data_IF_680138814398
#
_entry.id   IF_680138814398
#
_cell.length_a   1.000
_cell.length_b   1.000
_cell.length_c   1.000
_cell.angle_alpha   90.00
_cell.angle_beta   90.00
_cell.angle_gamma   90.00
#
_symmetry.space_group_name_H-M   'P 1'
#
loop_
_entity.id
_entity.type
_entity.pdbx_description
1 polymer ?
#
# COMPACT_ATOMS: atom_id res chain seq x y z
N UNK A 1 -57.85 -33.67 38.43
CA UNK A 1 -58.58 -34.35 36.35
C UNK A 1 -58.34 -32.54 35.72
N UNK A 2 -57.33 -31.74 36.12
CA UNK A 2 -57.19 -30.35 35.65
C UNK A 2 -55.80 -29.91 35.04
N UNK A 3 -54.75 -30.99 35.16
CA UNK A 3 -53.35 -30.63 35.86
C UNK A 3 -52.70 -31.20 34.05
N UNK A 4 -53.39 -31.50 33.12
CA UNK A 4 -52.23 -32.20 32.09
C UNK A 4 -53.20 -31.96 30.50
N UNK A 5 -53.87 -30.70 30.63
CA UNK A 5 -53.70 -29.95 29.55
C UNK A 5 -53.39 -28.40 29.28
N UNK A 6 -52.12 -28.45 29.77
CA UNK A 6 -51.09 -27.02 29.15
C UNK A 6 -50.16 -27.73 29.00
N UNK A 7 -49.47 -28.84 28.83
CA UNK A 7 -47.90 -29.05 27.74
C UNK A 7 -48.52 -29.60 26.60
N UNK A 8 -49.64 -29.64 25.96
CA UNK A 8 -49.44 -29.92 24.55
C UNK A 8 -50.32 -27.88 23.61
N UNK A 9 -49.51 -27.34 24.18
CA UNK A 9 -49.11 -26.57 22.77
C UNK A 9 -47.63 -26.79 22.31
N UNK A 10 -48.10 -27.83 21.44
CA UNK A 10 -47.34 -28.25 20.44
C UNK A 10 -46.13 -27.16 19.58
N UNK A 11 -44.82 -27.16 19.57
CA UNK A 11 -44.34 -27.06 18.67
C UNK A 11 -44.62 -27.48 17.24
N UNK A 12 -45.08 -26.81 16.38
CA UNK A 12 -45.47 -26.67 15.23
C UNK A 12 -44.43 -26.90 14.60
N UNK A 13 -43.70 -28.25 14.08
CA UNK A 13 -41.95 -27.95 13.97
C UNK A 13 -42.44 -27.65 12.06
N UNK A 14 -43.42 -27.48 12.13
CA UNK A 14 -43.72 -26.32 10.74
C UNK A 14 -43.46 -24.87 10.42
N UNK A 15 -44.04 -24.23 11.78
CA UNK A 15 -43.48 -22.62 12.45
C UNK A 15 -42.40 -22.71 12.45
N UNK A 16 -41.30 -23.85 13.01
CA UNK A 16 -39.91 -23.55 13.35
C UNK A 16 -39.28 -23.66 12.05
N UNK A 17 -39.62 -24.60 10.90
CA UNK A 17 -39.36 -24.85 9.73
C UNK A 17 -39.15 -23.44 8.61
N UNK A 18 -40.64 -23.06 8.79
CA UNK A 18 -40.76 -21.76 8.67
C UNK A 18 -39.97 -20.54 8.96
N UNK A 19 -39.69 -20.76 10.20
CA UNK A 19 -38.77 -19.40 11.15
C UNK A 19 -37.37 -20.24 10.33
N UNK A 20 -36.80 -21.36 10.53
CA UNK A 20 -35.65 -21.53 9.72
C UNK A 20 -35.24 -20.79 8.06
N UNK A 21 -36.42 -21.37 7.40
CA UNK A 21 -36.49 -20.76 6.37
C UNK A 21 -36.03 -19.55 6.09
N UNK A 22 -36.40 -18.76 6.82
CA UNK A 22 -36.39 -17.05 7.46
C UNK A 22 -35.00 -16.28 7.28
N UNK A 23 -34.50 -17.21 8.33
CA UNK A 23 -33.39 -16.48 8.20
C UNK A 23 -31.94 -17.07 7.11
N UNK A 24 -32.24 -16.26 5.65
CA UNK A 24 -31.27 -16.58 4.87
C UNK A 24 -29.94 -16.46 5.73
N UNK A 25 -28.70 -16.80 5.63
CA UNK A 25 -27.42 -16.76 6.23
C UNK A 25 -26.68 -15.91 6.22
N UNK A 26 -27.01 -15.06 4.85
CA UNK A 26 -26.89 -13.97 4.63
C UNK A 26 -27.25 -12.86 5.13
N UNK A 27 -29.17 -12.89 5.46
CA UNK A 27 -29.45 -11.43 6.43
C UNK A 27 -29.05 -11.74 7.99
N UNK A 28 -28.76 -13.46 8.19
CA UNK A 28 -28.03 -13.15 10.20
C UNK A 28 -26.26 -12.70 9.69
N UNK A 29 -25.70 -13.07 8.36
CA UNK A 29 -24.63 -12.72 8.84
C UNK A 29 -24.11 -11.23 8.61
N UNK A 30 -25.33 -10.69 7.88
CA UNK A 30 -25.24 -9.05 7.52
C UNK A 30 -25.72 -8.27 8.65
N UNK A 31 -26.38 -8.82 9.46
CA UNK A 31 -27.31 -8.33 10.84
C UNK A 31 -25.62 -8.16 11.67
N UNK A 32 -25.26 -9.08 12.04
CA UNK A 32 -24.25 -9.49 12.45
C UNK A 32 -22.98 -8.71 12.43
N UNK A 33 -22.28 -8.51 11.18
CA UNK A 33 -21.07 -7.38 10.78
C UNK A 33 -22.06 -6.07 10.63
N UNK A 34 -23.75 -6.05 10.78
CA UNK A 34 -23.61 -4.33 10.56
C UNK A 34 -23.50 -3.81 11.98
N UNK A 35 -23.91 -4.87 13.38
CA UNK A 35 -23.88 -3.65 14.54
C UNK A 35 -21.94 -3.38 14.44
N UNK A 36 -21.15 -3.93 14.74
CA UNK A 36 -19.70 -3.82 14.98
C UNK A 36 -19.40 -2.75 13.91
N UNK A 37 -19.17 -3.19 12.77
CA UNK A 37 -19.65 -2.59 11.75
C UNK A 37 -19.94 -0.65 11.95
N UNK A 38 -21.03 -0.59 12.10
CA UNK A 38 -21.47 0.66 12.97
C UNK A 38 -21.33 0.98 14.17
N UNK A 39 -21.02 0.44 14.74
CA UNK A 39 -20.06 0.98 15.95
C UNK A 39 -18.46 1.36 15.87
N UNK A 40 -17.69 0.89 15.01
CA UNK A 40 -16.69 1.36 14.54
C UNK A 40 -16.64 2.38 13.32
N UNK A 41 -17.84 2.48 12.53
CA UNK A 41 -18.01 3.75 11.91
C UNK A 41 -18.82 5.20 12.69
N UNK A 42 -19.16 4.68 13.48
CA UNK A 42 -19.92 5.76 14.66
C UNK A 42 -18.48 6.22 15.39
N UNK A 43 -17.85 5.27 16.02
CA UNK A 43 -16.35 5.87 16.57
C UNK A 43 -15.63 6.49 15.92
N UNK A 44 -15.53 6.41 14.50
CA UNK A 44 -14.37 6.86 13.34
C UNK A 44 -14.93 8.11 13.44
N UNK A 45 -16.58 8.35 13.16
CA UNK A 45 -17.06 10.04 12.73
C UNK A 45 -16.87 10.27 13.97
N UNK A 46 -17.33 10.23 15.10
CA UNK A 46 -16.71 10.77 16.64
C UNK A 46 -15.15 11.17 16.48
N UNK A 47 -14.63 9.95 16.70
CA UNK A 47 -13.08 10.70 16.23
C UNK A 47 -12.63 11.63 14.98
N UNK A 48 -13.39 11.78 13.97
CA UNK A 48 -13.30 12.77 12.97
C UNK A 48 -14.08 14.19 13.34
N UNK A 49 -15.33 14.01 14.10
CA UNK A 49 -15.78 15.12 14.23
C UNK A 49 -14.98 16.15 15.43
N UNK A 50 -14.52 15.05 16.57
CA UNK A 50 -13.69 15.20 17.46
C UNK A 50 -12.43 16.63 17.24
N UNK A 51 -11.76 15.55 16.36
CA UNK A 51 -10.48 15.67 16.24
C UNK A 51 -10.27 16.93 14.56
N UNK A 52 -11.63 17.47 14.16
CA UNK A 52 -11.74 17.87 12.78
C UNK A 52 -10.11 18.88 12.10
N UNK A 53 -9.97 19.57 13.84
CA UNK A 53 -8.69 20.52 13.27
C UNK A 53 -7.81 19.75 13.71
N UNK A 54 -6.58 20.77 12.76
CA UNK A 54 -4.95 20.69 13.15
C UNK A 54 -4.49 20.49 14.55
N UNK A 55 -5.00 21.81 14.89
CA UNK A 55 -4.48 21.63 16.44
C UNK A 55 -4.73 20.82 17.32
N UNK A 56 -6.50 20.29 17.20
CA UNK A 56 -6.61 19.18 18.17
C UNK A 56 -6.01 17.90 17.77
N UNK A 57 -5.30 17.46 16.75
CA UNK A 57 -4.79 16.92 16.51
C UNK A 57 -3.58 16.67 16.84
N UNK A 58 -2.34 18.01 16.84
CA UNK A 58 -1.04 18.17 17.53
C UNK A 58 -1.31 18.03 18.73
N UNK A 59 -2.35 18.34 19.76
CA UNK A 59 -2.92 18.14 20.72
C UNK A 59 -3.37 16.63 21.39
N UNK A 60 -3.89 15.77 20.42
CA UNK A 60 -3.89 14.59 20.54
C UNK A 60 -2.54 13.84 20.90
N UNK A 61 -1.42 14.16 19.53
CA UNK A 61 -0.43 13.23 19.37
C UNK A 61 0.48 13.72 20.83
N UNK A 62 0.55 14.69 21.44
CA UNK A 62 1.20 15.21 22.52
C UNK A 62 0.43 14.06 24.03
N UNK A 63 -0.41 13.65 23.86
CA UNK A 63 -1.05 12.80 24.78
C UNK A 63 -0.58 11.30 25.14
N UNK A 64 -0.51 10.53 26.26
CA UNK A 64 -0.05 9.45 26.15
C UNK A 64 -1.02 8.53 25.56
N UNK A 65 -0.64 7.61 24.38
CA UNK A 65 -1.16 7.04 23.55
C UNK A 65 -1.67 7.57 22.51
N UNK A 66 -1.58 9.21 21.99
CA UNK A 66 -2.15 9.75 21.22
C UNK A 66 -1.52 9.46 19.92
N UNK A 67 -0.40 9.44 19.49
CA UNK A 67 0.51 8.65 18.78
C UNK A 67 -0.47 6.74 17.84
N UNK A 68 -0.14 6.34 19.03
CA UNK A 68 -0.74 5.18 18.41
C UNK A 68 -2.59 5.48 17.99
N UNK A 69 -3.15 5.74 18.65
CA UNK A 69 -4.74 6.67 17.65
C UNK A 69 -4.57 6.77 16.46
N UNK A 70 -3.68 8.34 16.57
CA UNK A 70 -3.29 8.79 15.33
C UNK A 70 -2.77 7.40 14.24
N UNK A 71 -1.66 7.01 14.49
CA UNK A 71 -1.65 5.90 13.73
C UNK A 71 -2.44 4.71 12.70
N UNK A 72 -3.63 4.39 14.07
CA UNK A 72 -4.67 3.52 13.98
C UNK A 72 -6.03 4.44 12.94
N UNK A 73 -5.97 5.93 12.33
CA UNK A 73 -6.69 6.70 12.48
C UNK A 73 -5.92 7.09 10.88
N UNK A 74 -4.81 6.91 10.59
CA UNK A 74 -3.75 6.79 9.65
C UNK A 74 -3.73 5.40 8.47
N UNK A 75 -4.23 4.34 9.31
CA UNK A 75 -4.31 2.77 8.79
C UNK A 75 -5.33 2.83 7.17
N UNK A 76 -4.71 1.92 6.62
CA UNK A 76 -5.53 1.65 5.14
C UNK A 76 -7.02 1.61 5.35
N UNK A 77 -6.91 0.50 6.00
CA UNK A 77 -8.37 -0.10 6.34
C UNK A 77 -9.46 0.92 6.87
N UNK A 78 -8.92 1.83 7.78
CA UNK A 78 -9.86 2.72 8.42
C UNK A 78 -10.03 3.72 7.29
N UNK A 79 -9.68 3.83 6.05
CA UNK A 79 -9.79 5.00 4.99
C UNK A 79 -11.53 4.16 4.19
N UNK A 80 -11.46 2.98 4.31
CA UNK A 80 -12.85 1.98 3.83
C UNK A 80 -13.65 2.62 4.76
N UNK A 81 -13.52 2.47 6.05
CA UNK A 81 -14.67 2.65 6.87
C UNK A 81 -15.33 4.10 7.24
N UNK A 82 -14.73 5.34 6.47
CA UNK A 82 -14.93 6.70 6.99
C UNK A 82 -13.83 7.51 5.82
N UNK A 83 -14.32 8.80 6.02
CA UNK A 83 -13.41 9.67 5.49
C UNK A 83 -12.87 10.74 6.70
N UNK A 84 -11.32 9.52 6.67
CA UNK A 84 -10.73 9.75 7.62
C UNK A 84 -9.20 11.43 7.44
N UNK A 85 -8.53 11.26 8.88
CA UNK A 85 -7.88 12.62 9.03
C UNK A 85 -6.75 13.19 7.34
N UNK A 86 -6.72 12.01 6.72
CA UNK A 86 -5.49 12.95 5.35
C UNK A 86 -5.42 14.07 5.54
N UNK A 87 -6.15 15.09 5.04
CA UNK A 87 -6.28 16.24 4.68
C UNK A 87 -6.18 16.69 5.95
N UNK A 88 -6.30 16.20 7.10
CA UNK A 88 -5.96 16.95 8.79
C UNK A 88 -4.92 16.97 9.07
N UNK A 89 -4.26 15.77 8.63
CA UNK A 89 -2.79 15.00 8.92
C UNK A 89 -2.09 15.97 8.00
N UNK A 90 -2.05 16.05 6.98
CA UNK A 90 -1.89 17.35 6.04
C UNK A 90 -1.21 18.90 6.61
N UNK A 91 -2.70 19.24 7.06
CA UNK A 91 -2.86 20.27 7.68
C UNK A 91 -2.03 20.53 9.19
N UNK A 92 -2.41 19.53 9.99
CA UNK A 92 -1.48 19.64 11.14
C UNK A 92 -0.22 19.55 11.04
N UNK A 93 0.47 18.89 9.89
CA UNK A 93 1.96 18.64 9.36
C UNK A 93 2.38 17.87 10.37
N UNK A 94 1.54 16.97 10.36
CA UNK A 94 2.29 15.41 11.15
C UNK A 94 3.11 14.95 10.42
N UNK A 95 3.95 15.58 9.25
CA UNK A 95 5.22 14.70 8.76
C UNK A 95 6.16 15.59 8.89
N UNK A 96 5.88 16.82 9.50
CA UNK A 96 6.88 17.41 9.91
C UNK A 96 8.38 17.26 10.94
N UNK A 97 7.41 16.69 12.53
CA UNK A 97 8.25 15.96 13.57
C UNK A 97 9.11 14.69 13.28
N UNK A 98 8.43 13.54 12.57
CA UNK A 98 9.48 12.92 12.09
C UNK A 98 10.45 12.76 10.80
N UNK A 99 10.20 13.87 10.13
CA UNK A 99 11.28 13.78 8.93
C UNK A 99 12.50 15.10 10.33
N UNK A 100 12.02 16.16 10.87
CA UNK A 100 13.01 16.31 12.29
C UNK A 100 13.73 15.74 13.00
N UNK A 101 12.99 14.50 13.06
CA UNK A 101 13.91 13.82 13.71
C UNK A 101 14.61 12.62 13.14
N UNK A 102 15.03 12.29 11.60
CA UNK A 102 15.13 11.96 11.11
C UNK A 102 16.35 12.60 10.25
N UNK A 103 17.07 13.85 10.87
CA UNK A 103 18.39 14.85 10.83
C UNK A 103 18.81 14.93 11.90
N UNK A 104 18.81 14.23 12.94
CA UNK A 104 19.30 14.09 14.25
C UNK A 104 20.40 12.95 13.75
N UNK A 105 21.68 12.98 13.90
CA UNK A 105 22.54 11.65 13.61
C UNK A 105 22.60 11.21 14.69
N UNK A 106 22.64 11.03 15.45
CA UNK A 106 22.31 10.57 16.95
C UNK A 106 20.55 9.69 17.16
N UNK A 107 20.07 9.89 16.36
CA UNK A 107 18.67 8.95 16.28
C UNK A 107 19.06 7.58 16.99
N UNK A 108 18.32 7.35 17.60
CA UNK A 108 18.35 5.62 18.37
C UNK A 108 17.63 5.32 16.80
N UNK A 109 18.33 3.60 16.86
CA UNK A 109 17.64 3.09 15.44
C UNK A 109 15.99 2.87 15.48
N UNK A 110 15.72 2.61 16.60
CA UNK A 110 14.00 2.20 16.74
C UNK A 110 13.47 3.49 16.80
N UNK A 111 13.95 4.85 17.09
CA UNK A 111 13.22 5.96 16.70
C UNK A 111 13.31 6.40 15.16
N UNK A 112 14.47 6.32 14.71
CA UNK A 112 14.19 6.37 12.72
C UNK A 112 13.33 5.03 12.34
N UNK A 113 13.49 4.31 12.72
CA UNK A 113 12.18 3.07 12.11
C UNK A 113 10.97 3.78 12.61
N UNK A 114 10.64 4.43 13.42
CA UNK A 114 9.43 5.12 13.90
C UNK A 114 8.94 5.64 13.02
N UNK A 115 9.68 6.56 13.34
CA UNK A 115 9.69 8.45 12.18
C UNK A 115 9.27 7.09 10.37
N UNK A 116 10.02 6.57 10.14
CA UNK A 116 9.60 6.38 8.75
C UNK A 116 8.30 5.44 9.16
N UNK A 117 8.18 4.42 9.74
CA UNK A 117 6.63 3.95 9.64
C UNK A 117 6.06 4.94 9.64
N UNK A 118 5.61 5.80 10.41
CA UNK A 118 4.78 6.92 10.39
C UNK A 118 4.81 8.13 8.56
N UNK A 119 5.82 8.24 8.58
CA UNK A 119 5.99 8.79 7.27
C UNK A 119 5.96 7.94 6.06
N UNK A 120 5.95 6.57 6.42
CA UNK A 120 5.47 5.05 5.40
C UNK A 120 3.80 5.59 5.24
N UNK A 121 3.24 5.49 6.45
CA UNK A 121 1.53 5.47 6.49
C UNK A 121 1.01 7.09 5.84
N UNK A 122 1.67 8.11 6.21
CA UNK A 122 1.37 9.31 5.37
C UNK A 122 1.50 9.27 3.93
N UNK A 123 2.91 8.71 3.33
CA UNK A 123 2.75 8.86 1.87
C UNK A 123 2.59 7.67 1.02
N UNK A 124 1.86 6.92 1.60
CA UNK A 124 0.92 5.87 0.84
C UNK A 124 -0.28 6.42 0.37
N UNK A 125 -0.42 7.51 1.32
CA UNK A 125 -1.99 8.33 0.72
C UNK A 125 -1.66 9.22 -0.16
N UNK A 126 -2.10 9.29 -1.59
CA UNK A 126 -1.79 10.35 -2.55
C UNK A 126 -1.95 11.91 -1.60
N UNK A 127 -3.17 12.38 -0.99
CA UNK A 127 -3.10 13.58 -0.55
C UNK A 127 -2.46 13.92 0.57
N UNK A 128 -2.04 13.08 0.99
CA UNK A 128 -0.95 13.09 2.78
C UNK A 128 0.32 13.70 1.85
N UNK A 129 0.60 12.45 1.18
CA UNK A 129 2.58 12.98 -0.31
C UNK A 129 1.97 13.76 -0.69
N UNK A 130 1.08 14.43 -1.16
CA UNK A 130 0.85 15.39 -1.22
C UNK A 130 1.29 16.89 -0.28
N UNK A 131 1.39 16.96 0.95
CA UNK A 131 1.26 17.60 1.69
C UNK A 131 3.23 17.99 2.02
N UNK A 132 3.53 16.74 2.05
CA UNK A 132 5.34 16.61 1.90
C UNK A 132 5.74 17.80 0.98
N UNK A 133 4.55 17.74 0.16
CA UNK A 133 5.57 18.87 -0.87
C UNK A 133 4.64 20.46 -1.48
N UNK A 134 4.24 20.11 -0.24
CA UNK A 134 3.67 21.72 -0.41
C UNK A 134 4.01 22.91 -0.70
N UNK A 135 3.60 23.95 -1.75
CA UNK A 135 4.27 24.66 -2.45
C UNK A 135 5.04 26.28 -1.53
N UNK A 136 6.48 25.91 -1.47
CA UNK A 136 6.61 27.28 -0.83
C UNK A 136 6.83 28.26 -1.35
N UNK A 137 6.09 29.15 -1.24
CA UNK A 137 6.19 30.89 -1.69
C UNK A 137 7.11 31.28 -1.90
N UNK A 138 8.81 30.66 -1.70
CA UNK A 138 9.76 30.92 -1.91
C UNK A 138 10.61 30.25 -2.80
N UNK A 139 10.72 29.89 -4.26
CA UNK A 139 12.28 29.59 -4.93
C UNK A 139 12.44 28.40 -4.46
N UNK A 140 11.78 27.21 -3.90
CA UNK A 140 12.50 26.10 -3.67
C UNK A 140 11.58 25.02 -4.44
N UNK A 141 11.89 23.54 -4.60
CA UNK A 141 11.66 22.36 -4.75
C UNK A 141 10.61 21.97 -3.93
N UNK A 142 9.32 21.89 -4.25
CA UNK A 142 8.30 21.22 -2.93
C UNK A 142 8.90 19.55 -2.47
N UNK A 143 9.75 18.69 -2.99
CA UNK A 143 10.52 17.86 -2.63
C UNK A 143 11.65 18.63 -1.70
N UNK A 144 12.14 19.62 -1.45
CA UNK A 144 12.97 20.19 0.23
C UNK A 144 12.60 19.32 1.10
N UNK A 145 11.40 19.68 1.34
CA UNK A 145 10.62 18.79 2.78
C UNK A 145 11.75 17.40 2.99
N UNK A 146 11.81 16.24 2.16
CA UNK A 146 11.71 15.06 2.09
C UNK A 146 13.54 15.29 1.74
N UNK A 147 13.83 16.15 1.96
CA UNK A 147 15.51 15.93 1.82
C UNK A 147 16.11 14.98 3.33
N UNK A 148 15.67 15.06 4.09
CA UNK A 148 16.16 14.40 4.94
C UNK A 148 16.06 12.64 4.59
N UNK A 149 15.28 12.43 4.30
CA UNK A 149 14.81 10.80 3.31
C UNK A 149 15.73 10.71 2.01
N UNK A 150 16.08 11.59 1.35
CA UNK A 150 16.64 12.01 0.37
C UNK A 150 18.31 11.57 1.09
N UNK A 151 18.82 11.99 1.68
CA UNK A 151 20.03 11.88 2.42
C UNK A 151 20.22 10.81 2.93
N UNK A 152 19.21 10.28 3.54
CA UNK A 152 19.49 8.69 4.28
C UNK A 152 19.38 7.71 3.18
N UNK A 153 18.60 7.91 1.87
CA UNK A 153 18.76 6.84 1.47
C UNK A 153 19.59 6.58 0.24
N UNK A 154 20.11 7.83 -0.22
CA UNK A 154 20.95 8.50 -1.22
C UNK A 154 22.49 8.81 -1.34
N UNK A 155 22.57 9.34 0.16
CA UNK A 155 23.99 9.87 0.72
C UNK A 155 25.14 8.56 0.39
N UNK A 156 26.05 8.36 0.28
CA UNK A 156 26.90 7.29 0.52
C UNK A 156 28.12 8.23 1.37
N UNK A 157 28.47 8.02 2.67
CA UNK A 157 29.05 8.16 3.03
C UNK A 157 30.54 7.47 2.55
N UNK A 158 31.58 8.14 2.46
CA UNK A 158 32.70 7.42 1.73
C UNK A 158 33.33 6.45 3.00
N UNK A 159 33.20 6.91 4.53
CA UNK A 159 33.14 6.03 5.22
C UNK A 159 32.75 4.38 5.55
N UNK A 160 31.29 4.22 4.91
CA UNK A 160 30.24 3.26 5.15
C UNK A 160 30.56 2.24 4.18
N UNK A 161 31.49 2.37 3.40
CA UNK A 161 31.89 0.96 2.20
C UNK A 161 32.39 0.18 3.03
N UNK A 162 32.37 -0.32 4.43
CA UNK A 162 33.47 -1.18 4.29
C UNK A 162 32.28 -1.80 5.95
N UNK A 163 31.07 -1.75 5.51
CA UNK A 163 29.74 -2.02 6.21
C UNK A 163 29.10 -4.03 5.54
N UNK A 164 29.06 -4.47 6.16
CA UNK A 164 28.54 -5.95 5.89
C UNK A 164 27.07 -5.61 5.45
N UNK A 165 26.39 -6.23 4.30
CA UNK A 165 25.32 -6.15 4.18
C UNK A 165 24.23 -7.08 4.91
N UNK A 166 22.92 -6.75 5.28
CA UNK A 166 22.13 -7.23 6.31
C UNK A 166 22.13 -6.50 7.39
N UNK A 167 22.36 -5.07 7.44
CA UNK A 167 22.36 -4.20 9.01
C UNK A 167 20.98 -3.56 9.04
N UNK A 168 20.35 -2.92 10.35
CA UNK A 168 19.41 -2.27 10.31
C UNK A 168 19.44 -0.93 9.27
N UNK A 169 20.72 -0.36 8.82
CA UNK A 169 20.42 0.53 7.77
C UNK A 169 20.39 0.77 6.81
N UNK A 170 20.12 -1.01 6.64
CA UNK A 170 19.89 -1.12 4.96
C UNK A 170 18.21 -1.37 4.92
N UNK A 171 17.30 -1.42 6.05
CA UNK A 171 16.09 -1.80 6.14
C UNK A 171 15.73 -0.23 5.85
N UNK A 172 16.23 0.48 6.70
CA UNK A 172 16.00 2.15 6.98
C UNK A 172 15.98 3.06 5.79
N UNK A 173 17.13 2.46 4.81
CA UNK A 173 17.36 2.92 3.50
C UNK A 173 16.26 2.34 2.76
N UNK A 174 15.68 0.97 2.45
CA UNK A 174 14.91 0.66 1.53
C UNK A 174 13.33 1.29 1.80
N UNK A 175 13.12 1.72 3.40
CA UNK A 175 11.48 2.59 3.54
C UNK A 175 11.58 3.68 3.18
N UNK A 176 13.25 4.19 3.68
CA UNK A 176 13.05 5.61 2.78
C UNK A 176 12.76 5.95 1.43
N UNK A 177 13.50 5.35 0.35
CA UNK A 177 13.42 4.78 -1.07
C UNK A 177 12.01 4.72 -1.51
N UNK A 178 11.08 3.77 -0.91
CA UNK A 178 9.74 3.72 -0.89
C UNK A 178 9.11 4.72 -0.53
N UNK A 179 9.08 5.19 0.46
CA UNK A 179 8.67 6.51 0.58
C UNK A 179 8.82 7.41 -0.22
N UNK A 180 9.93 7.92 -0.66
CA UNK A 180 10.45 8.79 -2.00
C UNK A 180 9.69 8.76 -3.13
N UNK A 181 9.63 7.18 -3.37
CA UNK A 181 9.00 6.87 -4.73
C UNK A 181 7.41 7.25 -4.49
N UNK A 182 6.78 6.86 -3.35
CA UNK A 182 5.70 7.24 -3.38
C UNK A 182 4.90 8.69 -3.13
N UNK A 183 5.71 9.86 -2.85
CA UNK A 183 5.71 11.24 -2.44
C UNK A 183 6.03 11.38 -3.93
N UNK A 184 6.94 11.12 -5.08
CA UNK A 184 7.09 11.69 -6.25
C UNK A 184 6.06 11.32 -6.98
N UNK A 185 5.71 10.10 -6.91
CA UNK A 185 4.69 9.74 -7.36
C UNK A 185 3.23 10.39 -7.28
N UNK A 186 3.21 11.12 -6.06
CA UNK A 186 1.71 11.77 -6.18
C UNK A 186 2.03 13.28 -6.67
N UNK A 187 3.24 13.61 -6.45
CA UNK A 187 4.05 15.19 -6.58
C UNK A 187 3.71 15.48 -8.29
N UNK A 188 3.02 16.56 -9.01
CA UNK A 188 2.93 16.87 -10.76
C UNK A 188 3.91 16.75 -10.50
N UNK A 189 4.73 16.50 -12.00
CA UNK A 189 5.84 16.50 -13.43
C UNK A 189 7.16 17.29 -12.66
N UNK A 190 6.11 18.57 -13.09
CA UNK A 190 6.92 20.48 -13.22
C UNK A 190 7.67 20.57 -11.95
N UNK A 191 6.68 19.89 -10.45
CA UNK A 191 7.65 19.93 -9.18
C UNK A 191 8.41 19.37 -8.27
N UNK A 192 8.45 17.86 -9.06
CA UNK A 192 9.68 16.80 -8.56
C UNK A 192 11.15 17.58 -9.04
N UNK A 193 11.66 18.99 -9.25
CA UNK A 193 12.78 19.34 -9.00
C UNK A 193 13.53 18.77 -7.89
N UNK A 194 15.22 17.91 -8.23
CA UNK A 194 16.32 17.62 -7.08
C UNK A 194 17.15 17.99 -7.44
N UNK A 195 18.41 18.48 -6.44
CA UNK A 195 19.21 18.47 -6.50
C UNK A 195 20.33 17.42 -7.68
N UNK A 196 21.19 17.83 -8.00
CA UNK A 196 21.91 16.68 -8.95
C UNK A 196 22.81 15.59 -8.46
N UNK A 197 23.15 15.79 -7.03
CA UNK A 197 23.55 14.69 -6.02
C UNK A 197 22.60 13.52 -5.97
N UNK A 198 20.89 13.76 -6.01
CA UNK A 198 19.93 13.12 -5.66
C UNK A 198 20.12 12.16 -7.13
N UNK A 199 20.15 12.78 -8.06
CA UNK A 199 19.97 11.73 -9.30
C UNK A 199 21.10 10.92 -9.73
N UNK A 200 22.55 11.61 -9.46
CA UNK A 200 23.91 11.22 -9.06
C UNK A 200 23.61 9.59 -8.26
N UNK A 201 23.26 9.89 -6.81
CA UNK A 201 23.29 8.90 -5.60
C UNK A 201 22.12 7.84 -5.92
N UNK A 202 21.07 8.00 -7.12
CA UNK A 202 19.72 7.16 -7.20
C UNK A 202 20.55 6.40 -8.02
N UNK A 203 21.24 6.60 -8.91
CA UNK A 203 22.19 5.73 -9.77
C UNK A 203 23.46 4.78 -9.63
N UNK A 204 23.88 5.48 -8.73
CA UNK A 204 25.44 4.95 -7.86
C UNK A 204 24.93 3.90 -7.07
N UNK A 205 24.00 4.29 -6.07
CA UNK A 205 23.42 3.37 -5.37
C UNK A 205 22.66 1.97 -5.77
N UNK A 206 23.86 0.89 -6.01
CA UNK A 206 23.68 -0.54 -6.39
C UNK A 206 22.70 -1.09 -5.44
N UNK A 207 22.39 -2.30 -5.23
CA UNK A 207 21.55 -3.05 -4.00
C UNK A 207 20.55 -2.34 -3.21
N UNK A 208 21.29 -2.09 -1.97
CA UNK A 208 20.21 -1.13 -1.01
C UNK A 208 20.67 0.61 -1.63
N UNK A 209 19.38 0.74 -1.36
CA UNK A 209 18.13 0.81 -0.96
C UNK A 209 16.96 0.37 -1.41
N UNK A 210 17.52 -0.08 -3.06
CA UNK A 210 16.29 -0.45 -3.90
C UNK A 210 15.71 -2.14 -3.01
N UNK A 211 16.39 -2.68 -2.67
CA UNK A 211 16.47 -3.92 -2.26
C UNK A 211 17.18 -5.16 -3.24
N UNK A 212 17.90 -6.52 -2.52
CA UNK A 212 18.87 -7.01 -3.16
C UNK A 212 17.92 -8.07 -4.91
N UNK A 213 17.54 -7.28 -5.86
CA UNK A 213 17.40 -8.04 -6.57
C UNK A 213 16.81 -7.40 -8.31
N UNK A 214 16.23 -8.10 -8.94
CA UNK A 214 15.83 -7.33 -10.16
C UNK A 214 14.24 -6.72 -10.24
N UNK A 215 13.39 -6.75 -9.04
CA UNK A 215 12.47 -5.66 -8.81
C UNK A 215 13.16 -4.28 -8.20
N UNK A 216 14.09 -4.17 -7.43
CA UNK A 216 14.84 -3.37 -7.07
C UNK A 216 15.42 -2.01 -8.10
N UNK A 217 16.08 -2.89 -8.74
CA UNK A 217 16.94 -2.29 -9.93
C UNK A 217 15.16 -1.35 -10.79
N UNK A 218 14.08 -2.06 -10.97
CA UNK A 218 12.94 -1.69 -11.78
C UNK A 218 12.22 -0.57 -10.39
N UNK A 219 12.21 -0.34 -9.23
CA UNK A 219 12.05 0.61 -8.57
C UNK A 219 13.03 2.06 -8.58
N UNK A 220 14.34 1.39 -8.77
CA UNK A 220 15.18 2.74 -9.04
C UNK A 220 14.68 3.07 -10.52
N UNK A 221 15.01 2.46 -11.47
CA UNK A 221 14.68 3.08 -13.15
C UNK A 221 13.40 3.67 -12.99
N UNK A 222 12.17 3.42 -12.51
CA UNK A 222 11.26 3.75 -11.72
C UNK A 222 11.16 5.19 -11.71
N UNK A 223 11.92 5.81 -10.85
CA UNK A 223 11.81 6.57 -9.88
C UNK A 223 12.87 7.82 -10.61
N UNK A 224 13.46 7.38 -11.17
CA UNK A 224 14.71 8.33 -12.29
C UNK A 224 13.88 8.82 -13.19
N UNK A 225 12.79 7.97 -13.82
CA UNK A 225 11.95 8.56 -14.88
C UNK A 225 10.94 8.84 -14.07
N UNK A 226 10.59 9.40 -13.03
CA UNK A 226 9.65 10.13 -12.89
C UNK A 226 10.43 11.73 -12.49
N UNK A 227 11.33 11.32 -11.89
CA UNK A 227 11.69 12.53 -11.75
C UNK A 227 12.69 13.36 -12.88
N UNK A 228 12.71 12.49 -14.42
CA UNK A 228 13.64 12.86 -15.23
C UNK A 228 12.40 13.86 -16.46
N UNK A 229 10.87 13.59 -15.54
CA UNK A 229 10.00 14.27 -16.05
C UNK A 229 9.86 15.71 -15.70
N UNK A 230 10.82 16.09 -14.92
CA UNK A 230 11.07 17.47 -14.70
C UNK A 230 11.99 17.95 -15.65
N UNK A 231 12.13 18.95 -16.48
CA UNK A 231 12.65 19.48 -17.65
C UNK A 231 14.25 20.25 -16.95
N UNK A 232 14.13 20.63 -15.71
CA UNK A 232 15.65 21.08 -15.20
C UNK A 232 16.74 19.65 -14.44
N UNK A 233 15.96 18.82 -13.97
CA UNK A 233 16.11 17.07 -13.81
C UNK A 233 16.46 16.74 -14.78
N UNK A 234 15.58 16.83 -15.81
CA UNK A 234 16.51 16.14 -17.56
C UNK A 234 17.48 17.00 -18.15
N UNK A 235 17.58 18.18 -17.75
CA UNK A 235 19.03 18.54 -18.02
C UNK A 235 20.28 18.34 -17.26
N UNK A 236 19.92 18.83 -15.88
CA UNK A 236 21.45 18.00 -15.43
C UNK A 236 21.40 16.98 -15.80
N UNK A 237 20.73 15.76 -15.45
CA UNK A 237 20.79 14.59 -15.80
C UNK A 237 21.92 14.10 -17.30
N UNK A 238 21.66 15.06 -18.24
CA UNK A 238 22.35 15.74 -19.57
C UNK A 238 24.12 15.59 -18.80
N UNK A 239 24.07 16.17 -18.09
CA UNK A 239 26.12 16.48 -17.87
C UNK A 239 26.53 15.83 -16.75
N UNK A 240 25.50 14.62 -16.21
CA UNK A 240 26.24 14.11 -15.17
C UNK A 240 26.55 12.44 -16.27
N UNK A 241 28.01 11.72 -15.78
CA UNK A 241 27.99 10.79 -17.01
C UNK A 241 27.47 9.41 -16.29
N UNK A 242 27.73 9.46 -14.94
CA UNK A 242 26.77 7.85 -14.13
C UNK A 242 25.44 7.86 -14.70
N UNK A 243 24.58 9.07 -15.04
CA UNK A 243 23.32 9.16 -15.40
C UNK A 243 23.03 8.46 -16.84
N UNK A 244 24.00 8.99 -17.46
CA UNK A 244 24.08 9.17 -19.00
C UNK A 244 24.39 7.77 -19.35
N UNK A 245 25.75 6.83 -18.52
CA UNK A 245 25.99 5.47 -18.72
C UNK A 245 24.98 4.93 -18.15
N UNK A 246 23.90 4.93 -17.06
CA UNK A 246 23.04 3.81 -16.51
C UNK A 246 21.54 4.32 -17.74
N UNK A 247 21.48 4.88 -18.11
CA UNK A 247 20.03 5.46 -19.28
C UNK A 247 20.67 4.43 -20.25
N UNK A 248 22.06 4.44 -21.02
CA UNK A 248 22.93 4.35 -21.95
C UNK A 248 23.00 2.74 -22.30
N UNK A 249 22.57 2.11 -20.72
CA UNK A 249 22.79 0.76 -20.53
C UNK A 249 21.73 -0.25 -21.08
N UNK A 250 22.20 -1.55 -21.20
CA UNK A 250 20.77 -2.01 -22.27
C UNK A 250 19.90 -2.79 -21.12
N UNK A 251 19.58 -2.41 -19.77
CA UNK A 251 18.39 -2.23 -18.57
C UNK A 251 18.88 -3.91 -18.52
N UNK A 252 18.29 -4.34 -17.27
CA UNK A 252 17.87 -5.63 -17.13
C UNK A 252 16.86 -6.51 -17.39
N UNK A 253 16.73 -7.69 -18.14
CA UNK A 253 15.82 -8.44 -18.06
C UNK A 253 16.20 -9.66 -17.18
N UNK A 254 15.49 -9.72 -15.74
CA UNK A 254 16.17 -10.85 -15.11
C UNK A 254 14.55 -11.24 -14.32
N UNK A 255 14.46 -12.70 -13.88
CA UNK A 255 13.30 -13.10 -12.80
C UNK A 255 13.90 -13.51 -11.76
N UNK A 256 13.33 -13.46 -10.83
CA UNK A 256 13.98 -13.95 -9.46
C UNK A 256 14.19 -15.96 -9.29
N UNK A 257 15.50 -15.56 -8.76
CA UNK A 257 15.45 -17.52 -8.92
C UNK A 257 14.71 -17.90 -7.55
N UNK A 258 13.49 -18.22 -8.09
CA UNK A 258 12.79 -18.64 -7.12
C UNK A 258 11.85 -19.80 -7.85
N UNK A 259 11.62 -21.58 -7.26
CA UNK A 259 11.03 -22.52 -7.58
C UNK A 259 9.59 -22.41 -7.90
N UNK A 260 8.76 -20.89 -7.63
CA UNK A 260 7.54 -21.10 -8.01
C UNK A 260 7.49 -20.23 -9.08
N UNK A 261 6.89 -20.40 -10.07
CA UNK A 261 6.94 -19.54 -11.84
C UNK A 261 6.26 -18.30 -11.78
N UNK A 262 5.35 -17.95 -11.24
CA UNK A 262 4.36 -16.67 -10.69
C UNK A 262 5.17 -16.00 -9.76
N UNK A 263 5.82 -16.24 -8.71
CA UNK A 263 6.78 -15.51 -7.91
C UNK A 263 8.20 -15.14 -8.28
N UNK A 264 8.48 -16.18 -9.35
CA UNK A 264 9.89 -15.06 -9.98
C UNK A 264 9.28 -14.51 -11.56
N UNK A 265 7.94 -14.47 -11.58
CA UNK A 265 7.42 -13.47 -12.81
C UNK A 265 6.97 -12.05 -11.68
N UNK A 266 6.60 -12.32 -10.73
CA UNK A 266 5.58 -11.06 -9.98
C UNK A 266 7.16 -10.45 -9.33
N UNK A 267 7.80 -10.84 -9.30
CA UNK A 267 9.24 -10.77 -8.35
C UNK A 267 10.58 -9.88 -9.60
N UNK A 268 10.51 -10.35 -10.71
CA UNK A 268 10.94 -10.07 -11.88
C UNK A 268 11.53 -8.36 -11.94
N UNK A 269 12.69 -8.05 -12.61
CA UNK A 269 12.45 -7.06 -13.00
C UNK A 269 12.99 -6.89 -14.26
N UNK A 270 12.62 -5.95 -15.06
CA UNK A 270 12.92 -5.34 -16.40
C UNK A 270 12.96 -3.86 -16.87
N UNK A 271 13.51 -3.51 -17.18
CA UNK A 271 14.25 -1.78 -16.98
C UNK A 271 14.13 -1.14 -18.86
N UNK A 272 14.62 -2.14 -19.69
CA UNK A 272 14.86 -1.64 -21.13
C UNK A 272 13.89 -0.56 -21.22
N UNK A 273 12.28 -0.26 -21.19
CA UNK A 273 11.40 0.19 -21.09
C UNK A 273 11.69 1.73 -20.70
N UNK A 274 11.84 1.50 -19.37
CA UNK A 274 11.78 2.80 -18.68
C UNK A 274 13.31 3.30 -19.10
N UNK A 275 14.37 2.80 -19.15
CA UNK A 275 16.28 3.19 -19.45
C UNK A 275 15.37 4.37 -20.70
N UNK A 276 14.96 3.68 -21.86
CA UNK A 276 14.76 4.42 -23.07
C UNK A 276 13.73 5.33 -22.93
N UNK A 277 12.87 5.10 -22.39
CA UNK A 277 12.02 6.48 -21.80
C UNK A 277 12.91 7.80 -20.95
N UNK A 278 13.74 7.33 -20.07
CA UNK A 278 14.14 8.09 -19.31
C UNK A 278 15.41 8.89 -20.52
N UNK A 279 16.35 8.07 -21.08
CA UNK A 279 17.00 8.98 -22.50
C UNK A 279 16.71 9.47 -23.20
N UNK A 280 14.78 9.24 -23.76
CA UNK A 280 13.94 10.22 -24.24
C UNK A 280 13.69 11.56 -23.86
N UNK A 281 14.13 11.87 -22.54
CA UNK A 281 13.26 12.63 -21.99
C UNK A 281 14.58 13.35 -21.89
N UNK A 282 16.08 12.79 -21.29
CA UNK A 282 17.04 13.64 -21.72
C UNK A 282 17.21 14.09 -22.94
N UNK A 283 17.53 13.70 -23.81
CA UNK A 283 17.43 13.57 -25.44
C UNK A 283 16.64 15.22 -25.56
N UNK A 284 15.37 14.64 -25.08
CA UNK A 284 14.17 16.17 -25.61
C UNK A 284 15.11 16.97 -25.19
N UNK A 285 15.47 17.18 -23.59
CA UNK A 285 16.47 18.62 -23.36
C UNK A 285 17.92 19.10 -23.56
N UNK A 286 18.28 17.65 -23.93
CA UNK A 286 19.70 17.90 -24.08
C UNK A 286 20.14 16.74 -25.29
N UNK A 287 20.13 17.34 -26.91
CA UNK A 287 20.30 16.43 -27.48
C UNK A 287 21.66 15.76 -27.96
N UNK A 288 21.64 14.30 -28.13
CA UNK A 288 22.92 13.61 -28.30
C UNK A 288 23.73 13.64 -26.79
N UNK A 289 23.34 13.70 -25.43
CA UNK A 289 23.54 13.09 -24.59
C UNK A 289 23.39 11.75 -23.98
N UNK A 290 22.39 10.90 -24.77
CA UNK A 290 22.17 9.48 -24.33
C UNK A 290 22.04 9.11 -25.96
N UNK A 291 22.36 7.93 -26.54
CA UNK A 291 22.34 7.38 -27.72
C UNK A 291 20.95 6.61 -27.24
N UNK A 292 20.14 6.95 -28.60
CA UNK A 292 19.00 6.09 -28.85
C UNK A 292 19.34 4.87 -28.90
N UNK A 293 18.04 4.13 -28.11
CA UNK A 293 18.16 2.54 -27.66
C UNK A 293 16.84 2.18 -28.66
N UNK A 294 17.40 0.71 -29.16
CA UNK A 294 15.93 0.15 -29.86
C UNK A 294 14.80 -0.24 -29.03
N UNK A 295 13.52 0.05 -29.52
CA UNK A 295 12.34 -0.84 -28.90
C UNK A 295 12.58 -2.12 -28.56
N UNK A 296 12.82 -2.44 -27.47
CA UNK A 296 12.08 -3.75 -27.06
C UNK A 296 10.68 -4.17 -26.44
N UNK A 297 10.61 -5.54 -26.85
CA UNK A 297 8.93 -5.53 -26.03
C UNK A 297 9.02 -6.44 -24.88
N UNK A 298 7.96 -6.20 -23.71
CA UNK A 298 8.71 -6.50 -22.67
C UNK A 298 7.87 -7.82 -22.49
N UNK A 299 8.97 -8.20 -21.82
CA UNK A 299 8.18 -10.16 -21.28
C UNK A 299 7.56 -9.82 -19.71
N UNK A 300 7.63 -8.70 -19.25
CA UNK A 300 7.00 -9.02 -17.59
C UNK A 300 6.33 -7.71 -17.52
N UNK A 301 5.00 -7.72 -17.03
CA UNK A 301 3.72 -6.58 -16.59
C UNK A 301 5.34 -5.50 -15.86
N UNK A 302 4.44 -4.36 -15.78
CA UNK A 302 4.68 -3.15 -15.44
C UNK A 302 4.76 -3.37 -13.76
N UNK A 303 5.62 -2.72 -12.93
CA UNK A 303 6.17 -2.77 -11.78
C UNK A 303 4.26 -3.05 -10.80
N UNK A 304 3.75 -1.32 -11.53
CA UNK A 304 2.22 -1.39 -11.01
C UNK A 304 1.46 -2.74 -10.85
N UNK A 305 1.75 -3.34 -12.10
CA UNK A 305 0.66 -4.70 -12.21
C UNK A 305 1.36 -5.69 -11.23
N UNK A 306 2.21 -5.58 -11.23
CA UNK A 306 3.39 -6.69 -10.13
C UNK A 306 2.93 -6.68 -8.70
N UNK A 307 3.03 -5.48 -8.60
CA UNK A 307 2.22 -5.13 -6.81
C UNK A 307 0.96 -5.22 -6.68
N UNK A 308 -0.42 -5.27 -7.54
CA UNK A 308 -1.37 -5.48 -7.86
C UNK A 308 -2.08 -7.19 -7.98
N UNK A 309 -0.93 -7.70 -8.55
CA UNK A 309 -1.53 -8.97 -9.08
C UNK A 309 -0.37 -9.85 -7.67
N UNK A 310 0.13 -9.25 -6.80
CA UNK A 310 1.14 -10.01 -5.79
C UNK A 310 -0.06 -9.78 -4.58
N UNK A 311 -0.65 -8.54 -4.65
CA UNK A 311 -1.67 -8.74 -3.36
C UNK A 311 -2.84 -9.92 -3.64
N UNK A 312 -3.22 -9.37 -4.70
CA UNK A 312 -3.73 -10.61 -5.42
C UNK A 312 -3.84 -12.04 -5.55
N UNK A 313 -2.55 -12.07 -5.25
CA UNK A 313 -2.14 -13.61 -5.24
C UNK A 313 -2.22 -14.15 -4.00
N UNK A 314 -1.48 -13.13 -2.77
CA UNK A 314 -1.74 -13.61 -1.90
C UNK A 314 -3.34 -14.09 -0.99
N UNK A 315 -3.85 -13.31 -1.21
CA UNK A 315 -5.27 -13.16 -1.13
C UNK A 315 -5.87 -14.38 -1.62
N UNK A 316 -5.79 -14.87 -2.38
CA UNK A 316 -6.60 -16.44 -3.37
C UNK A 316 -5.49 -17.24 -2.80
N UNK A 317 -4.12 -17.55 -2.49
CA UNK A 317 -3.67 -18.54 -2.00
C UNK A 317 -3.75 -18.83 -0.45
N UNK A 318 -3.71 -17.45 0.18
CA UNK A 318 -4.50 -17.62 1.76
C UNK A 318 -5.68 -18.16 1.78
N UNK A 319 -6.47 -17.78 1.16
CA UNK A 319 -8.03 -18.01 0.88
C UNK A 319 -8.24 -20.05 0.31
N UNK A 320 -7.39 -20.20 -0.78
CA UNK A 320 -7.22 -21.67 -1.33
C UNK A 320 -6.59 -22.54 -0.27
N UNK A 321 -5.77 -21.95 0.53
CA UNK A 321 -4.90 -22.85 1.55
C UNK A 321 -6.28 -23.51 2.83
N UNK A 322 -6.72 -22.44 2.85
CA UNK A 322 -7.83 -22.12 4.28
C UNK A 322 -9.19 -22.73 4.01
N UNK A 323 -9.45 -22.84 2.51
CA UNK A 323 -10.62 -23.34 2.14
C UNK A 323 -10.03 -25.03 2.33
N UNK A 324 -8.90 -25.30 1.42
CA UNK A 324 -8.46 -27.42 1.32
C UNK A 324 -8.35 -27.61 2.58
N UNK A 325 -8.23 -26.16 3.72
CA UNK A 325 -7.79 -27.36 5.26
C UNK A 325 -9.72 -27.53 6.05
N UNK A 326 -10.81 -26.58 5.56
CA UNK A 326 -12.23 -26.90 5.88
C UNK A 326 -12.62 -27.82 4.84
N UNK A 327 -12.24 -28.19 4.22
CA UNK A 327 -13.21 -28.93 2.95
C UNK A 327 -11.90 -30.50 3.47
N UNK A 328 -10.85 -30.52 3.87
CA UNK A 328 -10.18 -31.70 3.91
C UNK A 328 -10.96 -32.94 4.90
N UNK A 329 -11.42 -33.66 4.41
CA UNK A 329 -12.17 -34.85 5.13
C UNK A 329 -11.06 -36.14 5.39
N UNK A 330 -9.95 -36.01 5.07
CA UNK A 330 -9.24 -36.75 5.34
C UNK A 330 -8.95 -38.13 4.51
N UNK A 331 -9.76 -38.35 3.60
CA UNK A 331 -10.31 -39.69 3.03
C UNK A 331 -10.31 -39.32 1.33
N UNK A 332 -9.56 -40.32 0.96
CA UNK A 332 -9.16 -40.24 -0.66
C UNK A 332 -10.35 -40.51 -1.61
N UNK A 333 -11.14 -40.09 -1.82
CA UNK A 333 -12.50 -40.20 -2.82
C UNK A 333 -12.80 -39.42 -3.63
N UNK A 334 -12.87 -39.74 -5.14
CA UNK A 334 -13.01 -38.86 -6.46
C UNK A 334 -14.17 -37.91 -5.95
N UNK A 335 -15.47 -38.08 -5.05
CA UNK A 335 -16.26 -37.06 -4.72
C UNK A 335 -15.68 -35.79 -3.69
N UNK A 336 -14.53 -36.59 -2.88
CA UNK A 336 -14.26 -35.92 -1.60
C UNK A 336 -13.27 -34.80 -2.87
N UNK A 337 -12.71 -35.45 -3.42
CA UNK A 337 -11.60 -34.46 -4.32
C UNK A 337 -12.24 -33.32 -4.42
N UNK A 338 -13.38 -33.30 -5.62
CA UNK A 338 -14.27 -32.67 -6.35
C UNK A 338 -15.25 -31.81 -5.44
N UNK A 339 -15.67 -32.13 -4.06
CA UNK A 339 -16.18 -31.36 -3.10
C UNK A 339 -15.12 -30.30 -2.28
N UNK A 340 -14.08 -31.27 -2.41
CA UNK A 340 -12.31 -30.01 -2.27
C UNK A 340 -12.31 -29.12 -3.46
N UNK A 341 -12.23 -29.23 -4.58
CA UNK A 341 -12.20 -28.54 -5.61
C UNK A 341 -12.83 -27.27 -5.88
N UNK A 342 -14.51 -27.25 -5.50
CA UNK A 342 -15.31 -26.81 -5.45
C UNK A 342 -15.58 -25.45 -4.66
N UNK A 343 -15.17 -26.29 -3.51
CA UNK A 343 -15.00 -25.53 -2.24
C UNK A 343 -13.66 -24.07 -2.67
N UNK A 344 -12.65 -24.66 -2.94
CA UNK A 344 -11.61 -23.94 -3.39
C UNK A 344 -12.00 -22.82 -4.00
N UNK A 345 -12.33 -23.60 -5.57
CA UNK A 345 -12.76 -22.67 -6.49
C UNK A 345 -13.83 -21.43 -6.23
N UNK A 346 -14.81 -21.82 -5.51
CA UNK A 346 -15.88 -20.97 -4.61
C UNK A 346 -15.03 -20.22 -4.04
N UNK A 347 -13.91 -20.11 -2.90
CA UNK A 347 -13.41 -19.63 -2.13
C UNK A 347 -12.50 -18.50 -2.74
N UNK A 348 -11.91 -19.25 -3.89
CA UNK A 348 -11.09 -17.83 -4.50
C UNK A 348 -12.23 -17.31 -5.39
N UNK A 349 -12.65 -17.73 -5.52
CA UNK A 349 -13.73 -16.72 -6.56
C UNK A 349 -14.01 -15.46 -5.64
N UNK A 350 -14.77 -16.09 -4.48
CA UNK A 350 -15.34 -14.57 -3.54
C UNK A 350 -14.57 -13.93 -2.95
N UNK A 351 -13.01 -14.27 -3.16
CA UNK A 351 -12.01 -13.31 -2.55
C UNK A 351 -11.71 -12.59 -3.91
N UNK A 352 -11.74 -12.91 -5.16
CA UNK A 352 -11.14 -12.15 -6.51
C UNK A 352 -12.53 -10.89 -6.18
N UNK A 353 -13.45 -11.42 -6.25
CA UNK A 353 -14.75 -10.12 -5.96
C UNK A 353 -13.95 -9.40 -4.90
N UNK A 354 -14.21 -9.60 -4.18
CA UNK A 354 -13.53 -8.80 -2.54
C UNK A 354 -12.63 -7.94 -2.83
N UNK A 355 -11.74 -8.61 -3.91
CA UNK A 355 -10.04 -7.65 -4.00
C UNK A 355 -10.56 -6.97 -5.34
N UNK A 356 -11.31 -6.81 -6.20
CA UNK A 356 -11.78 -6.14 -7.28
C UNK A 356 -12.32 -5.05 -6.76
N UNK A 357 -13.30 -5.09 -5.93
CA UNK A 357 -13.90 -4.29 -4.89
C UNK A 357 -13.17 -3.45 -4.27
N UNK A 358 -12.49 -4.15 -3.41
CA UNK A 358 -11.61 -3.62 -2.69
C UNK A 358 -10.60 -2.73 -3.20
N UNK A 359 -10.15 -3.08 -4.52
CA UNK A 359 -9.01 -1.99 -5.47
C UNK A 359 -9.87 -0.88 -6.38
N UNK A 360 -11.08 -1.15 -6.38
CA UNK A 360 -11.71 0.22 -7.14
C UNK A 360 -12.17 0.98 -5.90
N UNK A 361 -12.46 1.00 -4.51
CA UNK A 361 -12.92 1.59 -3.55
C UNK A 361 -11.66 2.26 -3.14
N UNK A 362 -10.63 1.94 -3.29
CA UNK A 362 -9.20 2.47 -3.40
C UNK A 362 -9.07 3.55 -4.49
N UNK A 363 -8.90 3.10 -5.84
CA UNK A 363 -9.15 4.33 -6.89
C UNK A 363 -9.95 5.28 -6.64
N UNK A 364 -11.22 4.83 -5.95
CA UNK A 364 -11.83 6.22 -5.45
C UNK A 364 -11.20 6.71 -4.35
N UNK A 365 -10.90 6.65 -3.46
CA UNK A 365 -9.98 7.00 -2.38
C UNK A 365 -9.17 7.75 -2.88
N UNK A 366 -8.63 7.75 -3.67
CA UNK A 366 -6.91 8.39 -4.49
C UNK A 366 -7.51 9.37 -5.08
N UNK A 367 -8.44 9.68 -5.35
CA UNK A 367 -9.05 10.90 -5.93
C UNK A 367 -9.32 11.74 -5.74
N UNK A 368 -9.19 13.53 -5.81
CA UNK A 368 -9.43 14.76 -5.41
C UNK A 368 -11.06 14.69 -4.97
N UNK A 369 -11.64 14.91 -6.01
CA UNK A 369 -13.34 14.74 -5.31
C UNK A 369 -13.58 14.23 -4.00
N UNK A 370 -13.16 13.01 -3.89
CA UNK A 370 -13.33 12.06 -2.94
C UNK A 370 -12.97 12.90 -1.30
N UNK A 371 -12.04 13.88 -1.35
CA UNK A 371 -11.75 14.91 -0.42
C UNK A 371 -12.15 16.05 -0.28
N UNK A 372 -12.65 16.35 -1.32
CA UNK A 372 -13.86 17.22 -1.09
C UNK A 372 -15.20 16.99 0.20
N UNK A 373 -15.08 18.34 0.71
CA UNK A 373 -15.88 17.72 1.69
C UNK A 373 -17.37 17.48 1.63
N UNK A 374 -17.62 18.07 0.77
CA UNK A 374 -19.22 17.41 -0.12
C UNK A 374 -19.50 16.15 0.15
N UNK A 375 -18.49 15.61 -0.67
CA UNK A 375 -18.72 14.36 -1.19
C UNK A 375 -18.49 12.85 -0.04
N UNK A 376 -17.00 13.07 0.43
CA UNK A 376 -16.29 12.02 1.56
C UNK A 376 -16.77 10.92 2.21
N UNK A 377 -18.05 11.93 2.84
CA UNK A 377 -19.04 11.34 4.03
C UNK A 377 -19.66 10.30 3.31
N UNK A 378 -20.69 10.62 2.46
CA UNK A 378 -21.68 10.18 1.44
C UNK A 378 -21.14 8.54 0.39
N UNK A 379 -19.87 8.93 0.49
CA UNK A 379 -19.03 8.02 -0.52
C UNK A 379 -18.02 7.01 0.60
N UNK A 380 -17.74 7.13 1.56
CA UNK A 380 -17.43 6.25 2.91
C UNK A 380 -18.76 5.58 3.34
N UNK A 381 -19.51 5.97 3.33
CA UNK A 381 -21.18 5.05 4.14
C UNK A 381 -21.35 4.72 3.33
N UNK A 382 -21.61 4.67 1.53
CA UNK A 382 -21.50 3.81 0.87
C UNK A 382 -20.76 2.93 0.76
N UNK A 383 -19.56 2.80 0.58
CA UNK A 383 -18.43 2.27 0.48
C UNK A 383 -18.64 1.11 1.89
N UNK A 384 -18.81 1.66 3.29
CA UNK A 384 -18.87 0.67 4.44
C UNK A 384 -20.19 -0.47 4.46
N UNK A 385 -21.27 0.31 3.46
CA UNK A 385 -22.60 -0.91 3.29
C UNK A 385 -21.84 -1.61 2.08
N UNK A 386 -21.37 -0.99 1.39
CA UNK A 386 -20.64 -2.18 0.36
C UNK A 386 -20.05 -3.22 0.30
N UNK A 387 -19.38 -2.89 1.35
CA UNK A 387 -18.08 -3.50 2.27
C UNK A 387 -18.83 -4.78 3.26
N UNK A 388 -20.30 -4.42 3.57
CA UNK A 388 -20.65 -4.66 5.04
C UNK A 388 -21.73 -6.58 3.69
N UNK A 389 -22.02 -5.67 2.71
CA UNK A 389 -22.92 -6.32 1.93
C UNK A 389 -21.71 -7.56 1.43
N UNK A 390 -20.89 -7.12 1.09
CA UNK A 390 -19.73 -8.01 0.66
C UNK A 390 -18.97 -9.11 0.87
N UNK A 391 -18.60 -8.34 2.70
CA UNK A 391 -18.32 -9.54 3.31
C UNK A 391 -19.74 -10.55 3.83
N UNK A 392 -20.99 -9.83 4.35
CA UNK A 392 -21.82 -10.72 4.51
C UNK A 392 -21.96 -12.21 3.35
N UNK A 393 -22.30 -11.60 1.97
CA UNK A 393 -22.33 -12.18 1.05
C UNK A 393 -20.48 -13.87 0.58
N UNK A 394 -19.65 -13.06 0.91
CA UNK A 394 -18.34 -13.98 1.01
C UNK A 394 -18.37 -14.97 2.27
N UNK A 395 -19.04 -14.79 3.02
CA UNK A 395 -18.88 -15.37 4.78
C UNK A 395 -19.51 -16.89 4.13
N UNK A 396 -20.34 -17.12 2.93
CA UNK A 396 -20.65 -18.70 2.42
C UNK A 396 -19.43 -18.99 2.07
N UNK A 397 -18.69 -18.31 1.57
CA UNK A 397 -17.82 -18.99 0.41
C UNK A 397 -15.81 -19.49 1.16
N UNK A 398 -16.35 -19.27 3.10
CA UNK A 398 -14.84 -19.24 3.93
C UNK A 398 -13.73 -18.42 3.73
N UNK A 399 -13.80 -17.14 2.75
CA UNK A 399 -12.98 -16.45 1.76
C UNK A 399 -12.62 -15.31 3.12
N UNK A 400 -14.08 -15.12 4.08
CA UNK A 400 -13.45 -13.94 4.43
C UNK A 400 -12.51 -13.99 5.94
N UNK A 401 -11.90 -14.83 6.40
CA UNK A 401 -11.13 -14.90 7.34
C UNK A 401 -10.02 -14.40 6.42
N UNK A 402 -9.24 -15.81 5.37
CA UNK A 402 -8.33 -14.97 4.45
C UNK A 402 -7.95 -13.51 4.10
N UNK A 403 -8.91 -13.29 3.77
CA UNK A 403 -9.34 -11.63 2.54
C UNK A 403 -8.91 -10.36 4.12
N UNK A 404 -9.64 -11.00 5.35
CA UNK A 404 -9.14 -9.53 6.43
C UNK A 404 -7.59 -9.98 6.81
N UNK A 405 -7.30 -11.00 6.94
CA UNK A 405 -6.15 -11.47 7.38
C UNK A 405 -5.05 -10.89 5.98
N UNK A 406 -5.22 -10.91 4.97
CA UNK A 406 -4.56 -10.54 3.85
C UNK A 406 -4.41 -8.68 4.10
N UNK A 407 -5.56 -7.97 4.00
CA UNK A 407 -5.95 -6.66 4.34
C UNK A 407 -5.45 -6.08 5.58
N UNK A 408 -6.31 -6.49 6.90
CA UNK A 408 -5.61 -5.89 8.00
C UNK A 408 -4.06 -6.10 8.39
N UNK A 409 -3.93 -7.42 8.19
CA UNK A 409 -2.81 -7.46 9.00
C UNK A 409 -1.58 -7.73 8.03
N UNK A 410 -1.92 -8.02 7.25
CA UNK A 410 -0.53 -8.46 5.93
C UNK A 410 -0.03 -6.77 5.39
N UNK A 411 -1.23 -6.16 4.68
CA UNK A 411 -0.92 -5.09 3.40
C UNK A 411 -0.94 -3.93 5.16
N UNK A 412 -1.49 -3.74 6.18
CA UNK A 412 -1.14 -2.77 7.47
C UNK A 412 -0.41 -2.46 8.80
N UNK A 413 -0.74 -4.16 8.72
CA UNK A 413 0.45 -4.15 10.16
C UNK A 413 1.74 -5.02 9.43
N UNK A 414 1.89 -6.11 8.62
CA UNK A 414 3.19 -6.64 8.27
C UNK A 414 3.74 -6.30 7.30
N UNK A 415 3.16 -5.39 6.20
CA UNK A 415 4.22 -4.57 5.17
C UNK A 415 4.80 -3.66 5.70
N UNK A 416 3.66 -3.07 7.23
CA UNK A 416 4.40 -2.14 7.95
C UNK A 416 5.29 -2.39 8.21
N UNK A 417 5.57 -3.92 9.26
CA UNK A 417 6.02 -4.23 10.44
C UNK A 417 7.47 -5.66 9.38
N UNK A 418 7.34 -5.35 7.62
CA UNK A 418 8.50 -6.49 7.24
C UNK A 418 9.58 -5.57 6.61
N UNK A 419 9.88 -4.64 6.78
CA UNK A 419 10.53 -3.64 6.83
C UNK A 419 11.58 -3.63 7.99
N UNK A 420 11.16 -4.16 9.00
CA UNK A 420 11.59 -4.52 10.31
C UNK A 420 11.99 -5.97 10.87
N UNK A 421 12.03 -6.87 9.65
CA UNK A 421 12.84 -8.10 10.12
C UNK A 421 13.46 -8.74 8.77
#
# INVERSE_FOLDING_TARGET
MWFERSLACCCNPEKAQEASRFSSPFLRNFAYLLGPFSAVWTLLWAARWRYRDADRLRDLELKPGGAILLDLLAWRVTAHLGPYQVPNFAKAKMHEEPLKMLQDPVLLDYERMRALSRLGQLSQRRMAALSFSAPGTDQGSPLVAIEPLLFDAFYEDPASVTNTPGTSSDTHKAAAAKIILDVVSACPSQDRSVPDWVLSGLVRARGIPWQVGPQGEELRATLLVQLLQTPRNAAAAGSLMEVRQYLGSSGIRRKEDTIWPLKAYLLSGETHDLLRKGARLVTKHCPGAVEPQNKRERDTPSLQMKRDLRNFWTSILLTAGWASFQHWTAVFTAQALLQLAAGVASASAGAAVLEILWSAQEQVIQTEWYWENAYSTPASAAMAFTNCVALAWASRFSCILPFVVSRLFKDDYLDAYRTFA
#
